data_IF_387011491320
#
_entry.id   IF_387011491320
#
_cell.length_a   1.000
_cell.length_b   1.000
_cell.length_c   1.000
_cell.angle_alpha   90.00
_cell.angle_beta   90.00
_cell.angle_gamma   90.00
#
_symmetry.space_group_name_H-M   'P 1'
#
loop_
_entity.id
_entity.type
_entity.pdbx_description
1 polymer ?
#
# COMPACT_ATOMS: atom_id res chain seq x y z
N UNK A 1 3.44 1.06 -10.45
CA UNK A 1 4.86 1.29 -11.52
C UNK A 1 3.85 1.76 -13.01
N UNK A 2 4.37 2.55 -13.60
CA UNK A 2 3.24 2.68 -15.02
C UNK A 2 4.19 1.79 -15.96
N UNK A 3 3.94 0.97 -17.18
CA UNK A 3 4.41 0.97 -18.38
C UNK A 3 5.49 1.15 -18.67
N UNK A 4 6.85 1.38 -18.84
CA UNK A 4 7.82 1.48 -19.07
C UNK A 4 7.54 1.21 -21.10
N UNK A 5 7.00 2.11 -21.78
CA UNK A 5 7.28 2.13 -23.42
C UNK A 5 8.44 2.58 -23.90
N UNK A 6 9.57 1.41 -24.63
CA UNK A 6 10.74 1.88 -25.11
C UNK A 6 9.99 2.02 -26.59
N UNK A 7 10.00 2.91 -27.33
CA UNK A 7 9.96 3.05 -28.72
C UNK A 7 11.25 2.73 -29.40
N UNK A 8 11.25 1.66 -30.03
CA UNK A 8 12.32 1.00 -31.20
C UNK A 8 12.20 1.93 -32.54
N UNK A 9 12.96 3.26 -33.16
CA UNK A 9 13.17 3.71 -34.42
C UNK A 9 13.97 2.20 -34.95
N UNK A 10 13.17 1.51 -35.70
CA UNK A 10 13.48 0.50 -36.63
C UNK A 10 12.37 0.69 -38.32
N UNK A 11 12.75 1.12 -38.97
CA UNK A 11 12.17 1.30 -40.40
C UNK A 11 11.71 0.36 -41.05
N UNK A 12 10.10 0.12 -40.88
CA UNK A 12 10.00 -0.75 -41.88
C UNK A 12 8.26 -0.58 -41.75
N UNK A 13 7.55 -0.26 -42.92
CA UNK A 13 6.01 0.06 -43.09
C UNK A 13 4.97 -0.93 -42.94
N UNK A 14 4.31 -1.23 -41.56
CA UNK A 14 3.51 -1.82 -41.04
C UNK A 14 2.48 -1.42 -39.78
N UNK A 15 1.10 -1.82 -39.60
CA UNK A 15 0.58 -0.87 -38.46
C UNK A 15 1.39 -1.54 -36.93
N UNK A 16 1.89 -0.37 -36.41
CA UNK A 16 2.91 -0.29 -35.43
C UNK A 16 2.23 -1.36 -33.83
N UNK A 17 2.35 -2.38 -34.09
CA UNK A 17 1.93 -3.32 -32.81
C UNK A 17 2.85 -2.57 -31.85
N UNK A 18 2.72 -2.15 -30.65
CA UNK A 18 3.15 -2.01 -29.46
C UNK A 18 3.71 -3.47 -28.59
N UNK A 19 5.22 -3.72 -28.88
CA UNK A 19 5.46 -5.40 -28.17
C UNK A 19 5.39 -5.01 -27.08
N UNK A 20 5.20 -5.52 -26.24
CA UNK A 20 5.35 -5.78 -24.18
C UNK A 20 6.82 -6.40 -24.07
N UNK A 21 7.87 -6.04 -23.60
CA UNK A 21 8.75 -7.21 -22.84
C UNK A 21 8.38 -8.24 -22.85
N UNK A 22 8.73 -9.12 -22.73
CA UNK A 22 8.43 -10.47 -21.94
C UNK A 22 8.23 -10.55 -20.46
N UNK A 23 9.02 -9.62 -19.96
CA UNK A 23 8.66 -9.55 -18.51
C UNK A 23 7.04 -8.59 -17.90
N UNK A 24 7.01 -7.53 -18.43
CA UNK A 24 5.69 -6.72 -19.12
C UNK A 24 4.68 -7.41 -19.86
N UNK A 25 4.95 -8.37 -19.88
CA UNK A 25 3.72 -9.89 -20.77
C UNK A 25 3.41 -10.11 -19.96
N UNK A 26 4.43 -10.76 -18.95
CA UNK A 26 4.13 -11.88 -17.64
C UNK A 26 3.71 -11.30 -16.78
N UNK A 27 3.72 -9.82 -16.16
CA UNK A 27 3.25 -9.32 -15.45
C UNK A 27 1.73 -8.59 -15.85
N UNK A 28 1.66 -8.38 -17.39
CA UNK A 28 0.16 -8.34 -17.59
C UNK A 28 -0.52 -9.71 -17.71
N UNK A 29 -0.21 -10.94 -17.83
CA UNK A 29 -0.88 -11.51 -17.57
C UNK A 29 -0.89 -12.33 -16.02
N UNK A 30 -0.55 -11.90 -15.20
CA UNK A 30 -0.23 -11.96 -14.25
C UNK A 30 -1.79 -11.06 -13.38
N UNK A 31 -1.47 -9.72 -13.90
CA UNK A 31 -2.67 -8.72 -13.83
C UNK A 31 -4.46 -9.09 -13.95
N UNK A 32 -4.03 -9.59 -14.95
CA UNK A 32 -5.55 -10.19 -15.72
C UNK A 32 -5.96 -11.59 -15.37
N UNK A 33 -5.06 -12.34 -15.02
CA UNK A 33 -5.40 -13.58 -14.21
C UNK A 33 -6.01 -13.12 -12.74
N UNK A 34 -5.51 -12.41 -11.94
CA UNK A 34 -6.08 -11.64 -11.21
C UNK A 34 -7.33 -10.42 -10.81
N UNK A 35 -7.58 -10.04 -12.42
CA UNK A 35 -9.16 -9.33 -12.39
C UNK A 35 -9.76 -10.22 -13.11
N UNK A 36 -9.95 -11.40 -13.75
CA UNK A 36 -10.58 -12.39 -13.76
C UNK A 36 -11.14 -13.37 -12.36
N UNK A 37 -10.98 -12.90 -11.00
CA UNK A 37 -11.76 -14.10 -10.40
C UNK A 37 -12.95 -13.60 -10.60
N UNK A 38 -13.68 -14.60 -11.09
CA UNK A 38 -14.88 -14.95 -10.68
C UNK A 38 -15.21 -15.26 -9.02
N UNK A 39 -16.53 -14.65 -8.57
CA UNK A 39 -17.03 -14.16 -7.25
C UNK A 39 -17.13 -15.74 -6.56
N UNK A 40 -16.15 -16.99 -6.80
CA UNK A 40 -16.48 -17.62 -6.50
C UNK A 40 -14.78 -18.64 -6.15
N UNK A 41 -14.06 -17.57 -5.47
CA UNK A 41 -12.64 -17.85 -5.24
C UNK A 41 -13.12 -19.43 -4.40
N UNK A 42 -12.19 -20.42 -4.62
CA UNK A 42 -13.00 -21.80 -3.68
C UNK A 42 -11.96 -21.40 -2.25
N UNK A 43 -12.67 -22.10 -0.98
CA UNK A 43 -12.31 -21.58 -0.02
C UNK A 43 -11.13 -21.68 0.09
N UNK A 44 -10.50 -20.92 1.22
CA UNK A 44 -9.02 -20.80 1.07
C UNK A 44 -8.52 -22.43 1.92
N UNK A 45 -7.82 -22.92 0.97
CA UNK A 45 -6.76 -24.04 1.27
C UNK A 45 -6.85 -23.96 2.70
N UNK A 46 -7.37 -25.51 3.50
CA UNK A 46 -6.72 -25.84 4.87
C UNK A 46 -5.51 -24.95 5.41
N UNK A 47 -4.88 -23.79 5.82
CA UNK A 47 -3.60 -23.23 6.24
C UNK A 47 -3.23 -22.15 5.70
N UNK A 48 -4.69 -21.30 4.94
CA UNK A 48 -4.05 -19.90 4.15
C UNK A 48 -4.66 -19.23 5.45
N UNK A 49 -3.80 -18.24 6.20
CA UNK A 49 -3.96 -17.38 7.40
C UNK A 49 -4.37 -16.01 6.14
N UNK A 50 -5.27 -15.28 6.86
CA UNK A 50 -5.58 -13.80 6.38
C UNK A 50 -5.04 -13.00 7.41
N UNK A 51 -4.59 -11.93 7.18
CA UNK A 51 -4.03 -11.29 8.06
C UNK A 51 -4.64 -10.13 8.14
N UNK A 52 -4.87 -9.55 9.28
CA UNK A 52 -5.54 -8.28 9.50
C UNK A 52 -5.24 -7.40 10.10
N UNK A 53 -4.85 -6.26 9.77
CA UNK A 53 -4.45 -4.91 10.74
C UNK A 53 -5.52 -3.90 11.35
N UNK A 54 -6.12 -3.94 12.70
CA UNK A 54 -7.09 -3.15 12.95
C UNK A 54 -6.53 -1.92 14.16
N UNK A 55 -7.24 -0.91 13.79
CA UNK A 55 -5.92 0.46 14.14
C UNK A 55 -7.59 0.99 14.92
N UNK A 56 -7.54 0.84 16.24
CA UNK A 56 -8.74 1.90 17.32
C UNK A 56 -8.67 2.95 16.94
N UNK A 57 -9.80 3.97 16.72
CA UNK A 57 -9.77 4.98 17.02
C UNK A 57 -9.57 6.16 18.55
N UNK A 58 -9.47 7.18 18.60
CA UNK A 58 -9.08 8.12 19.96
C UNK A 58 -8.27 9.58 19.45
N UNK A 59 -8.93 10.03 18.63
CA UNK A 59 -8.14 11.65 18.25
C UNK A 59 -6.81 11.83 18.55
N UNK A 60 -6.83 12.18 19.68
CA UNK A 60 -4.74 12.40 19.09
C UNK A 60 -4.03 11.43 19.96
N UNK A 61 -4.66 10.41 20.69
CA UNK A 61 -3.90 9.05 20.87
C UNK A 61 -3.19 8.34 19.97
N UNK A 62 -4.10 8.76 18.01
CA UNK A 62 -3.33 8.46 17.11
C UNK A 62 -1.58 8.22 17.07
N UNK A 63 -1.62 9.10 18.05
CA UNK A 63 0.34 9.06 18.09
C UNK A 63 0.72 7.46 19.04
N UNK A 64 -0.09 6.73 19.59
CA UNK A 64 0.44 5.61 20.20
C UNK A 64 0.17 3.97 19.37
N UNK A 65 -0.82 4.12 18.12
CA UNK A 65 -0.60 2.85 17.30
C UNK A 65 0.06 3.41 16.20
N UNK A 66 0.80 4.79 15.73
CA UNK A 66 1.83 5.62 14.83
C UNK A 66 3.09 5.31 15.71
N UNK A 67 3.46 5.32 16.98
CA UNK A 67 4.89 4.89 17.37
C UNK A 67 4.91 3.28 17.47
N UNK A 68 3.86 2.55 17.67
CA UNK A 68 4.01 0.95 17.19
C UNK A 68 4.27 0.59 15.95
N UNK A 69 3.33 1.07 15.05
CA UNK A 69 4.05 0.82 13.78
C UNK A 69 5.13 1.53 13.06
N UNK A 70 5.15 2.47 13.22
CA UNK A 70 7.11 2.88 12.76
C UNK A 70 7.87 2.04 13.66
N UNK A 71 7.81 1.93 14.84
CA UNK A 71 8.78 0.79 15.38
C UNK A 71 9.00 -0.42 14.26
N UNK A 72 7.14 -1.26 14.36
CA UNK A 72 7.34 -2.68 13.67
C UNK A 72 7.72 -2.39 12.15
N UNK A 73 6.92 -1.22 11.16
CA UNK A 73 7.90 -0.76 9.92
C UNK A 73 9.57 -0.81 10.09
N UNK A 74 10.31 -0.52 11.13
CA UNK A 74 11.48 -0.41 10.98
C UNK A 74 11.92 -1.63 11.18
N UNK A 75 11.55 -2.20 12.33
CA UNK A 75 12.11 -4.07 12.59
C UNK A 75 11.56 -4.90 10.96
N UNK A 76 10.63 -4.70 10.09
CA UNK A 76 10.39 -5.21 8.78
C UNK A 76 11.39 -4.79 8.10
N UNK A 77 11.62 -3.89 7.96
CA UNK A 77 12.94 -3.31 6.88
C UNK A 77 14.15 -3.58 7.52
N UNK A 78 14.46 -4.21 8.61
CA UNK A 78 15.72 -4.90 9.07
C UNK A 78 15.70 -6.22 8.52
N UNK A 79 14.58 -7.06 8.07
CA UNK A 79 14.45 -8.17 7.70
C UNK A 79 14.44 -7.97 6.09
N UNK A 80 13.58 -7.36 5.72
CA UNK A 80 13.71 -7.69 4.44
C UNK A 80 14.14 -6.24 3.43
N UNK A 81 14.59 -4.89 3.98
CA UNK A 81 15.02 -3.75 3.39
C UNK A 81 14.38 -2.79 3.41
N UNK A 82 15.09 -1.61 3.10
CA UNK A 82 14.31 -0.49 3.10
C UNK A 82 12.86 0.41 3.07
N UNK A 83 12.93 -0.93 1.83
CA UNK A 83 11.91 -0.43 0.86
C UNK A 83 10.28 -0.80 1.71
N UNK A 84 10.59 -1.69 2.46
CA UNK A 84 9.80 -2.45 3.03
C UNK A 84 8.36 -1.66 3.92
N UNK A 85 7.52 -1.69 4.03
CA UNK A 85 6.09 -0.93 4.70
C UNK A 85 5.18 -1.81 5.51
N UNK A 86 4.58 -1.10 6.18
CA UNK A 86 3.33 -2.12 7.01
C UNK A 86 2.82 -2.71 6.32
N UNK A 87 2.00 -2.21 5.31
CA UNK A 87 0.97 -2.79 4.24
C UNK A 87 1.45 -3.63 3.13
N UNK A 88 2.72 -4.00 3.16
CA UNK A 88 3.54 -5.18 2.65
C UNK A 88 3.25 -6.48 3.33
N UNK A 89 2.65 -6.60 4.46
CA UNK A 89 2.52 -7.54 5.08
C UNK A 89 1.52 -7.57 6.28
N UNK A 90 0.00 -7.19 5.43
CA UNK A 90 -1.03 -7.44 5.85
C UNK A 90 -2.33 -7.66 4.83
N UNK A 91 -2.90 -8.30 4.92
CA UNK A 91 -4.53 -8.51 3.43
C UNK A 91 -5.34 -7.39 3.52
N UNK A 92 -5.58 -7.09 4.74
CA UNK A 92 -6.64 -6.32 5.21
C UNK A 92 -5.36 -5.37 6.21
N UNK A 93 -6.21 -3.72 6.13
CA UNK A 93 -5.92 -2.82 7.18
C UNK A 93 -7.11 -2.11 7.06
N UNK A 94 -7.77 -2.47 8.68
CA UNK A 94 -9.21 -1.22 9.07
C UNK A 94 -8.64 -0.41 9.96
N UNK A 95 -9.45 0.42 10.07
CA UNK A 95 -9.38 1.52 11.18
C UNK A 95 -10.56 2.45 11.45
N UNK A 96 -10.92 2.55 12.30
CA UNK A 96 -12.14 3.54 13.15
C UNK A 96 -11.79 4.84 13.49
N UNK A 97 -12.40 5.62 12.72
CA UNK A 97 -11.85 7.61 13.23
C UNK A 97 -10.51 8.22 13.21
N UNK A 98 -9.83 8.20 13.52
CA UNK A 98 -8.08 8.33 13.75
C UNK A 98 -7.24 7.22 13.51
N UNK A 99 -8.01 5.43 13.83
CA UNK A 99 -7.43 4.59 13.01
C UNK A 99 -7.91 4.63 11.50
N UNK A 100 -8.80 5.08 11.36
CA UNK A 100 -9.03 5.20 9.34
C UNK A 100 -8.11 6.12 8.76
N UNK A 101 -7.67 7.29 9.49
CA UNK A 101 -6.99 7.88 9.11
C UNK A 101 -5.29 7.62 8.55
N UNK A 102 -4.86 6.87 10.11
CA UNK A 102 -3.51 5.72 10.11
C UNK A 102 -3.59 4.68 8.75
N UNK A 103 -4.92 4.39 8.77
CA UNK A 103 -5.27 3.11 7.43
C UNK A 103 -4.98 4.12 5.91
N UNK A 104 -5.39 5.33 6.34
CA UNK A 104 -5.09 5.84 5.04
C UNK A 104 -3.74 6.43 4.74
N UNK A 105 -3.02 6.76 5.52
CA UNK A 105 -1.85 6.83 5.72
C UNK A 105 -0.85 5.81 4.95
N UNK A 106 -1.06 4.82 5.61
CA UNK A 106 -0.39 3.43 5.46
C UNK A 106 -0.32 2.89 4.13
N UNK A 107 -1.87 3.00 3.48
CA UNK A 107 -2.30 2.00 2.13
C UNK A 107 -2.44 3.26 1.06
N UNK A 108 -2.51 4.16 1.44
CA UNK A 108 -3.11 4.89 0.42
C UNK A 108 -1.50 5.08 -0.70
N UNK A 109 -1.55 5.32 -2.05
CA UNK A 109 -0.84 4.60 -3.06
C UNK A 109 -0.33 5.97 -3.53
N UNK A 110 1.08 6.33 -3.81
CA UNK A 110 1.63 7.70 -4.61
C UNK A 110 1.79 7.05 -5.58
N UNK A 111 2.20 7.84 -6.76
CA UNK A 111 2.67 7.74 -8.27
C UNK A 111 3.11 6.73 -8.66
N UNK A 112 4.12 5.82 -7.87
CA UNK A 112 4.78 4.49 -8.28
C UNK A 112 3.87 3.74 -7.76
N UNK A 113 2.53 3.77 -7.39
CA UNK A 113 2.18 2.54 -6.42
C UNK A 113 2.09 1.91 -5.01
N UNK A 114 3.12 2.66 -3.96
CA UNK A 114 3.56 2.56 -3.04
C UNK A 114 3.21 3.21 -2.00
N UNK A 115 2.88 3.22 -0.40
CA UNK A 115 2.19 3.46 0.41
C UNK A 115 2.68 5.26 0.36
N UNK A 116 2.03 6.07 0.46
CA UNK A 116 2.24 7.52 0.52
C UNK A 116 2.90 8.19 1.49
N UNK A 117 3.10 7.22 2.61
CA UNK A 117 3.42 7.84 4.02
C UNK A 117 4.41 6.49 4.31
N UNK A 118 5.54 6.46 5.05
CA UNK A 118 6.02 5.35 5.96
C UNK A 118 5.42 5.66 7.57
N UNK A 119 5.09 4.51 7.73
CA UNK A 119 5.07 4.33 9.25
C UNK A 119 5.50 5.38 10.25
N UNK A 120 6.39 5.80 9.99
CA UNK A 120 7.47 7.00 10.87
C UNK A 120 6.92 8.24 10.84
N UNK A 121 6.16 8.90 9.57
CA UNK A 121 5.69 9.56 9.23
C UNK A 121 4.57 9.96 9.68
N UNK A 122 3.83 9.03 10.20
CA UNK A 122 2.48 9.27 11.13
C UNK A 122 2.48 10.10 12.22
N UNK A 123 3.39 10.39 13.30
CA UNK A 123 3.68 10.84 14.26
C UNK A 123 3.47 12.52 14.13
N UNK A 124 4.88 12.33 12.99
CA UNK A 124 5.00 14.27 12.80
C UNK A 124 3.83 14.71 11.78
N UNK A 125 3.08 13.64 11.40
CA UNK A 125 2.11 14.32 10.69
C UNK A 125 0.45 14.59 11.96
N UNK A 126 0.83 13.64 12.64
CA UNK A 126 -0.41 14.16 13.86
C UNK A 126 0.03 15.44 14.35
N UNK A 127 1.52 15.59 14.92
CA UNK A 127 1.53 16.92 16.06
C UNK A 127 1.37 18.23 14.78
N UNK A 128 1.50 17.64 14.30
CA UNK A 128 1.94 19.00 13.07
C UNK A 128 0.16 19.41 12.28
N UNK A 129 -1.06 18.49 12.46
CA UNK A 129 -2.39 18.72 12.60
C UNK A 129 -3.22 18.55 13.48
N UNK A 130 -3.22 18.17 14.52
CA UNK A 130 -3.94 17.84 15.81
C UNK A 130 -4.56 19.06 16.10
N UNK A 131 -4.12 20.62 15.90
CA UNK A 131 -4.56 21.53 16.34
C UNK A 131 -5.19 21.92 16.10
N UNK A 132 -5.68 21.60 14.96
CA UNK A 132 -6.59 21.88 13.54
C UNK A 132 -7.55 20.80 13.38
N UNK A 133 -7.61 19.45 13.55
CA UNK A 133 -8.25 18.50 13.65
C UNK A 133 -8.73 18.19 14.69
N UNK A 134 -8.15 18.45 15.67
CA UNK A 134 -9.11 18.66 17.27
C UNK A 134 -8.88 19.72 17.66
N UNK A 135 -9.29 21.14 17.53
CA UNK A 135 -9.02 21.74 18.42
C UNK A 135 -9.62 22.05 19.63
N UNK A 136 -8.46 22.04 21.04
CA UNK A 136 -9.35 22.35 21.96
C UNK A 136 -10.58 23.02 22.48
N UNK A 137 -11.48 22.66 22.63
CA UNK A 137 -12.84 23.51 23.51
C UNK A 137 -12.47 24.24 23.85
N UNK A 138 -12.96 25.68 23.55
CA UNK A 138 -13.39 26.48 23.89
C UNK A 138 -14.24 26.62 25.52
#
# INVERSE_FOLDING_TARGET
MAPVYSAGLGGGSGPGGLTLSPVAEERALTRRASTLSTPMSPPPAFGSMVTVLSIDGGGVRGVIPGTILAFLEEKLQEMDGPDARVADYFDVIAGTSTGGLVTAMLTAPNKEGRPLFAAKDINDFYLQHCPKIFPAGR
#
